data_IF_756355919369
#
_entry.id   IF_756355919369
#
_cell.length_a   1.000
_cell.length_b   1.000
_cell.length_c   1.000
_cell.angle_alpha   90.00
_cell.angle_beta   90.00
_cell.angle_gamma   90.00
#
_symmetry.space_group_name_H-M   'P 1'
#
loop_
_entity.id
_entity.type
_entity.pdbx_description
1 polymer ?
#
# COMPACT_ATOMS: atom_id res chain seq x y z
N UNK A 1 23.78 -28.64 24.82
CA UNK A 1 24.17 -27.19 23.70
C UNK A 1 22.95 -26.38 24.16
N UNK A 2 23.51 -25.39 24.29
CA UNK A 2 22.14 -24.30 24.60
C UNK A 2 21.57 -23.88 23.42
N UNK A 3 20.39 -24.13 23.06
CA UNK A 3 18.93 -23.01 22.57
C UNK A 3 19.69 -21.94 22.21
N UNK A 4 20.40 -21.31 21.56
CA UNK A 4 20.42 -19.40 21.55
C UNK A 4 19.08 -19.07 21.12
N UNK A 5 18.35 -18.64 21.93
CA UNK A 5 17.06 -17.75 21.96
C UNK A 5 17.10 -17.16 20.46
N UNK A 6 16.50 -17.12 19.37
CA UNK A 6 16.44 -16.60 18.40
C UNK A 6 16.11 -15.21 19.07
N UNK A 7 16.60 -14.27 19.25
CA UNK A 7 16.85 -12.97 18.97
C UNK A 7 15.70 -12.19 17.97
N UNK A 8 14.48 -12.31 18.68
CA UNK A 8 13.72 -11.77 18.02
C UNK A 8 13.18 -10.06 17.48
N UNK A 9 14.52 -9.86 17.19
CA UNK A 9 14.43 -8.19 16.62
C UNK A 9 13.80 -7.39 15.80
N UNK A 10 13.16 -6.96 15.76
CA UNK A 10 11.88 -6.61 14.43
C UNK A 10 12.81 -5.30 14.23
N UNK A 11 12.89 -5.20 13.04
CA UNK A 11 13.69 -4.20 12.33
C UNK A 11 12.75 -3.77 11.18
N UNK A 12 11.92 -2.62 10.96
CA UNK A 12 10.76 -2.59 10.32
C UNK A 12 11.27 -1.71 9.24
N UNK A 13 10.61 -1.57 7.91
CA UNK A 13 10.72 -0.66 7.21
C UNK A 13 9.24 -0.38 6.46
N UNK A 14 9.07 0.93 7.21
CA UNK A 14 7.38 1.42 6.76
C UNK A 14 7.49 2.39 5.48
N UNK A 15 6.71 1.98 4.74
CA UNK A 15 6.56 2.44 3.43
C UNK A 15 5.07 2.72 2.84
N UNK A 16 4.61 3.90 2.10
CA UNK A 16 3.70 4.28 1.65
C UNK A 16 3.57 3.55 0.06
N UNK A 17 2.54 2.50 -0.53
CA UNK A 17 2.74 2.19 -1.97
C UNK A 17 2.66 3.50 -3.17
N UNK A 18 1.58 4.39 -2.38
CA UNK A 18 1.51 5.11 -3.56
C UNK A 18 2.56 6.08 -4.22
N UNK A 19 3.29 6.24 -2.98
CA UNK A 19 4.65 7.03 -3.48
C UNK A 19 6.14 6.38 -3.42
N UNK A 20 6.20 5.35 -3.10
CA UNK A 20 7.17 3.94 -2.77
C UNK A 20 7.75 3.76 -4.30
N UNK A 21 6.52 3.38 -5.25
CA UNK A 21 6.59 2.99 -6.48
C UNK A 21 6.51 3.97 -7.36
N UNK A 22 5.63 5.44 -7.21
CA UNK A 22 5.52 6.46 -7.90
C UNK A 22 6.38 7.18 -8.82
N UNK A 23 6.82 6.80 -9.88
CA UNK A 23 7.82 7.17 -10.74
C UNK A 23 7.26 8.88 -11.49
N UNK A 24 6.09 9.20 -11.56
CA UNK A 24 6.09 10.66 -11.84
C UNK A 24 6.28 11.72 -10.64
N UNK A 25 7.37 12.30 -11.39
CA UNK A 25 7.69 14.05 -10.82
C UNK A 25 6.55 14.84 -10.74
N UNK A 26 5.84 14.75 -11.15
CA UNK A 26 4.77 15.81 -11.31
C UNK A 26 3.97 16.10 -9.69
N UNK A 27 4.23 16.88 -9.01
CA UNK A 27 3.64 16.98 -7.61
C UNK A 27 3.03 18.06 -7.61
N UNK A 28 1.61 18.13 -8.55
CA UNK A 28 1.00 19.14 -8.04
C UNK A 28 0.26 19.51 -7.55
N UNK A 29 0.01 20.56 -6.85
CA UNK A 29 -0.60 20.70 -5.55
C UNK A 29 -2.25 20.42 -5.49
N UNK A 30 -3.16 19.38 -4.97
CA UNK A 30 -4.17 19.04 -5.27
C UNK A 30 -4.37 18.46 -6.59
N UNK A 31 -3.24 17.63 -7.07
CA UNK A 31 -3.57 17.38 -8.28
C UNK A 31 -4.23 15.40 -8.40
N UNK A 32 -4.71 15.07 -9.81
CA UNK A 32 -5.54 14.26 -10.06
C UNK A 32 -4.42 13.23 -9.81
N UNK A 33 -4.88 11.73 -9.84
CA UNK A 33 -4.16 10.47 -9.80
C UNK A 33 -3.43 10.32 -11.15
N UNK A 34 -4.11 10.96 -12.36
CA UNK A 34 -3.55 11.25 -13.81
C UNK A 34 -2.86 12.29 -13.96
N UNK A 35 -2.66 13.23 -13.25
CA UNK A 35 -1.70 14.17 -13.18
C UNK A 35 -0.60 13.83 -12.52
N UNK A 36 -0.95 13.43 -11.01
CA UNK A 36 0.68 13.29 -9.92
C UNK A 36 0.98 11.98 -10.05
N UNK A 37 0.10 10.51 -10.93
CA UNK A 37 0.36 9.53 -10.58
C UNK A 37 0.42 8.76 -9.64
N UNK A 38 0.54 7.52 -9.18
CA UNK A 38 0.20 6.37 -8.15
C UNK A 38 0.82 5.39 -8.21
N UNK A 39 2.09 5.02 -7.14
CA UNK A 39 2.71 3.75 -7.11
C UNK A 39 1.70 2.51 -7.28
N UNK A 40 2.41 1.72 -8.13
CA UNK A 40 1.63 0.25 -7.92
C UNK A 40 1.95 -0.98 -7.14
N UNK A 41 1.40 -2.01 -6.43
CA UNK A 41 1.54 -2.59 -5.85
C UNK A 41 2.68 -3.80 -6.63
N UNK A 42 2.77 -3.91 -7.92
CA UNK A 42 3.04 -4.60 -8.97
C UNK A 42 4.66 -4.21 -8.91
N UNK A 43 4.53 -2.65 -8.89
CA UNK A 43 5.98 -2.26 -8.96
C UNK A 43 6.88 -2.76 -7.51
N UNK A 44 6.37 -2.77 -6.63
CA UNK A 44 7.26 -3.21 -5.30
C UNK A 44 7.20 -4.64 -6.00
N UNK A 45 8.61 -4.89 -6.36
CA UNK A 45 9.31 -5.87 -7.30
C UNK A 45 9.80 -6.37 -6.27
N UNK A 46 10.81 -7.87 -6.94
CA UNK A 46 11.88 -8.49 -5.80
C UNK A 46 13.11 -7.67 -5.71
N UNK A 47 13.33 -6.73 -6.93
CA UNK A 47 14.52 -5.85 -6.97
C UNK A 47 14.40 -5.26 -5.86
N UNK A 48 13.68 -4.65 -5.52
CA UNK A 48 13.03 -3.40 -4.74
C UNK A 48 13.13 -4.06 -2.66
N UNK A 49 12.67 -5.31 -2.83
CA UNK A 49 12.52 -6.13 -1.73
C UNK A 49 13.93 -6.15 -1.06
N UNK A 50 14.33 -7.24 -1.69
CA UNK A 50 15.54 -7.41 -1.91
C UNK A 50 17.10 -6.74 -1.87
N UNK A 51 16.51 -5.20 -1.82
CA UNK A 51 17.34 -4.39 -1.34
C UNK A 51 16.73 -3.97 0.01
N UNK A 52 15.97 -3.87 0.31
CA UNK A 52 15.24 -3.32 1.40
C UNK A 52 15.56 -4.94 2.83
N UNK A 53 16.08 -6.14 2.03
CA UNK A 53 16.68 -7.29 2.85
C UNK A 53 17.64 -6.47 3.31
N UNK A 54 18.57 -6.30 2.32
CA UNK A 54 20.02 -6.32 2.30
C UNK A 54 19.85 -4.85 2.93
N UNK A 55 19.50 -4.17 3.18
CA UNK A 55 19.71 -3.23 4.55
C UNK A 55 19.52 -3.64 6.06
N UNK A 56 19.66 -5.00 6.02
CA UNK A 56 18.88 -5.82 7.15
C UNK A 56 17.68 -5.26 7.81
N UNK A 57 16.85 -4.89 6.82
CA UNK A 57 15.14 -4.97 7.78
C UNK A 57 15.20 -6.49 7.57
N UNK A 58 13.87 -6.96 8.57
CA UNK A 58 13.16 -8.19 8.68
C UNK A 58 11.46 -7.76 8.56
N UNK A 59 10.96 -7.06 8.31
CA UNK A 59 9.51 -6.88 7.96
C UNK A 59 9.57 -5.63 7.08
N UNK A 60 8.33 -5.36 6.37
CA UNK A 60 8.00 -4.11 5.65
C UNK A 60 6.29 -3.90 6.26
N UNK A 61 6.72 -2.70 6.50
CA UNK A 61 4.88 -2.21 7.04
C UNK A 61 4.43 -1.29 6.12
N UNK A 62 3.33 -2.07 5.29
CA UNK A 62 2.36 -1.76 4.35
C UNK A 62 1.51 -0.48 4.87
N UNK A 63 1.95 0.78 5.04
CA UNK A 63 0.69 1.87 5.25
C UNK A 63 0.05 2.17 3.71
N UNK A 64 -1.37 2.23 4.24
CA UNK A 64 -2.40 2.79 3.11
C UNK A 64 -2.72 1.56 2.40
N UNK A 65 -2.41 0.63 1.87
CA UNK A 65 -3.43 -0.54 1.49
C UNK A 65 -4.35 -0.67 1.19
N UNK A 66 -5.21 -0.48 2.52
CA UNK A 66 -6.37 -0.76 2.35
C UNK A 66 -7.35 -0.18 2.29
N UNK A 67 -8.85 0.04 0.88
CA UNK A 67 -9.44 1.07 0.76
C UNK A 67 -9.43 2.12 1.76
N UNK A 68 -9.42 3.21 1.58
CA UNK A 68 -9.54 4.42 1.99
C UNK A 68 -10.07 5.33 1.25
N UNK A 69 -11.22 6.29 1.37
CA UNK A 69 -12.29 7.58 0.95
C UNK A 69 -10.96 8.36 0.13
N UNK A 70 -11.43 8.29 -1.29
CA UNK A 70 -10.57 9.03 -2.46
C UNK A 70 -11.36 9.57 -3.63
N UNK A 71 -11.00 10.89 -4.68
CA UNK A 71 -11.61 11.23 -5.47
C UNK A 71 -11.63 10.54 -6.86
N UNK A 72 -10.78 9.25 -7.09
CA UNK A 72 -10.59 8.65 -7.99
C UNK A 72 -11.82 7.77 -8.33
N UNK A 73 -12.65 8.11 -9.50
CA UNK A 73 -13.89 7.26 -9.65
C UNK A 73 -13.36 6.12 -10.43
N UNK A 74 -14.22 5.19 -9.51
CA UNK A 74 -14.04 3.91 -9.98
C UNK A 74 -15.47 3.08 -10.12
N UNK A 75 -16.75 3.64 -10.40
CA UNK A 75 -17.90 3.49 -10.43
C UNK A 75 -17.96 2.33 -11.85
N UNK A 76 -17.51 2.60 -12.90
CA UNK A 76 -16.67 1.56 -13.71
C UNK A 76 -16.77 -0.38 -13.41
N UNK A 77 -16.18 -0.19 -12.21
CA UNK A 77 -15.57 -1.59 -11.22
C UNK A 77 -16.41 -1.38 -10.38
N UNK A 78 -17.92 -1.33 -10.49
CA UNK A 78 -19.17 -1.16 -9.05
C UNK A 78 -18.28 -0.54 -7.65
N UNK A 79 -17.79 0.34 -7.59
CA UNK A 79 -17.10 1.35 -6.88
C UNK A 79 -17.56 2.23 -6.21
N UNK A 80 -18.59 2.62 -5.54
CA UNK A 80 -19.51 4.00 -5.00
C UNK A 80 -18.40 4.72 -4.89
N UNK A 81 -18.53 5.71 -5.98
CA UNK A 81 -17.51 7.32 -5.31
C UNK A 81 -17.65 7.77 -4.14
N UNK A 82 -16.67 8.66 -3.92
CA UNK A 82 -16.74 9.15 -2.11
C UNK A 82 -17.44 10.46 -2.11
N UNK A 83 -18.05 10.67 -1.32
CA UNK A 83 -18.33 12.06 -0.90
C UNK A 83 -16.98 13.19 -0.71
N UNK A 84 -17.24 14.66 -1.75
CA UNK A 84 -16.30 15.07 -2.08
C UNK A 84 -15.92 15.95 -0.31
N UNK A 85 -16.95 16.14 0.20
CA UNK A 85 -17.05 16.87 1.28
C UNK A 85 -16.05 16.43 2.88
N UNK A 86 -16.42 15.14 2.11
CA UNK A 86 -15.83 14.14 3.36
C UNK A 86 -14.14 13.52 3.27
N UNK A 87 -13.86 13.19 2.02
CA UNK A 87 -12.54 13.00 1.37
C UNK A 87 -11.43 13.94 1.93
N UNK A 88 -10.27 13.77 2.28
CA UNK A 88 -9.08 14.53 3.04
C UNK A 88 -8.45 15.04 1.96
N UNK A 89 -8.60 15.25 0.34
CA UNK A 89 -7.65 15.93 -0.41
C UNK A 89 -7.63 14.49 -1.71
N UNK A 90 -7.73 15.05 -3.45
CA UNK A 90 -7.94 14.05 -3.87
C UNK A 90 -7.70 12.58 -4.13
N UNK A 91 -6.22 12.31 -3.04
CA UNK A 91 -6.07 11.42 -3.29
C UNK A 91 -6.20 10.59 -2.13
N UNK A 92 -6.97 10.96 -0.94
CA UNK A 92 -7.49 10.46 0.38
C UNK A 92 -6.47 10.52 0.97
N UNK A 93 -6.87 10.34 2.20
CA UNK A 93 -5.58 9.72 4.00
C UNK A 93 -6.06 8.73 3.87
N UNK A 94 -4.63 7.82 4.02
CA UNK A 94 -4.11 6.19 3.81
C UNK A 94 -4.93 5.83 5.76
N UNK A 95 -5.04 6.67 6.43
CA UNK A 95 -6.05 6.58 7.37
C UNK A 95 -7.55 6.40 7.51
N UNK A 96 -7.91 7.16 6.65
CA UNK A 96 -9.75 7.69 6.32
C UNK A 96 -10.05 6.27 5.84
N UNK A 97 -9.95 4.94 6.22
CA UNK A 97 -10.56 3.96 5.38
C UNK A 97 -12.19 3.60 5.61
N UNK A 98 -12.54 3.20 4.13
CA UNK A 98 -14.30 2.91 4.03
C UNK A 98 -14.59 1.68 4.29
N UNK A 99 -13.75 0.73 3.27
CA UNK A 99 -13.82 -0.45 3.25
C UNK A 99 -12.58 -1.45 3.49
N UNK A 100 -12.84 -2.44 4.98
CA UNK A 100 -11.66 -3.44 5.35
C UNK A 100 -11.47 -4.31 5.04
N UNK A 101 -12.54 -4.61 4.33
CA UNK A 101 -12.32 -6.17 3.39
C UNK A 101 -11.77 -5.84 1.75
N UNK A 102 -11.30 -4.72 1.34
CA UNK A 102 -10.96 -4.18 0.18
C UNK A 102 -9.52 -3.62 0.46
N UNK A 103 -9.02 -4.10 -0.99
CA UNK A 103 -7.71 -3.07 -1.34
C UNK A 103 -7.74 -1.30 -1.87
N UNK A 104 -7.06 -0.39 -1.55
CA UNK A 104 -7.13 0.56 -2.78
C UNK A 104 -7.08 0.70 -3.69
N UNK A 105 -8.26 0.73 -5.09
CA UNK A 105 -8.25 0.77 -6.40
C UNK A 105 -7.00 1.49 -6.95
N UNK A 106 -6.54 2.46 -6.23
CA UNK A 106 -4.99 3.57 -6.45
C UNK A 106 -4.18 2.68 -6.83
N UNK A 107 -4.30 1.31 -5.84
CA UNK A 107 -2.72 0.79 -6.13
C UNK A 107 -2.59 -0.41 -7.37
N UNK A 108 -3.68 -0.60 -7.41
CA UNK A 108 -3.67 -1.80 -8.44
C UNK A 108 -3.08 -1.54 -9.88
N UNK A 109 -2.83 -2.42 -11.00
CA UNK A 109 -2.96 -2.08 -11.97
C UNK A 109 -4.28 -2.35 -12.70
N UNK A 110 -4.87 -4.07 -12.29
CA UNK A 110 -6.31 -4.22 -12.57
C UNK A 110 -6.92 -4.08 -11.18
N UNK A 111 -8.01 -3.30 -11.68
CA UNK A 111 -8.88 -2.68 -10.63
C UNK A 111 -9.66 -4.58 -10.01
N UNK A 112 -10.10 -4.89 -10.77
CA UNK A 112 -11.01 -5.33 -10.43
C UNK A 112 -10.55 -6.92 -9.80
N UNK A 113 -8.99 -7.07 -9.91
CA UNK A 113 -8.32 -8.11 -9.38
C UNK A 113 -7.43 -7.44 -8.35
N UNK A 114 -6.78 -6.32 -7.46
CA UNK A 114 -6.74 -5.70 -6.78
C UNK A 114 -6.21 -6.21 -5.66
N UNK A 115 -7.49 -7.29 -4.57
CA UNK A 115 -7.08 -8.24 -3.66
C UNK A 115 -5.67 -9.55 -4.28
N UNK A 116 -5.96 -9.98 -5.67
CA UNK A 116 -4.56 -10.88 -5.71
C UNK A 116 -3.38 -10.14 -6.38
N UNK A 117 -3.67 -8.77 -6.58
CA UNK A 117 -2.41 -7.84 -6.79
C UNK A 117 -1.69 -7.78 -5.47
N UNK A 118 -2.36 -7.64 -4.03
CA UNK A 118 -1.80 -7.12 -2.91
C UNK A 118 -1.15 -8.86 -2.28
N UNK A 119 -1.93 -9.51 -2.76
CA UNK A 119 -1.83 -11.33 -1.94
C UNK A 119 -0.40 -11.72 -3.29
N UNK A 120 -0.36 -11.51 -4.24
CA UNK A 120 0.77 -11.50 -4.87
C UNK A 120 2.13 -10.89 -4.15
N UNK A 121 2.25 -9.39 -3.58
CA UNK A 121 2.53 -8.64 -3.65
C UNK A 121 3.49 -9.52 -1.91
N UNK A 122 2.46 -9.34 -1.23
CA UNK A 122 2.74 -10.48 0.35
C UNK A 122 3.27 -11.67 0.34
N UNK A 123 2.90 -12.36 -1.06
CA UNK A 123 4.04 -13.55 -1.42
C UNK A 123 5.12 -13.32 -1.69
N UNK A 124 5.50 -12.22 -2.51
CA UNK A 124 6.66 -11.88 -3.26
C UNK A 124 7.85 -11.00 -1.84
N UNK A 125 6.96 -10.48 -0.87
CA UNK A 125 7.49 -9.73 0.16
C UNK A 125 8.34 -11.36 1.07
N UNK A 126 7.45 -12.58 1.43
CA UNK A 126 7.49 -13.66 1.88
C UNK A 126 9.02 -14.54 1.41
N UNK A 127 9.08 -14.46 -0.22
CA UNK A 127 10.12 -14.83 -1.07
C UNK A 127 11.49 -13.96 -0.62
N UNK A 128 11.38 -12.88 -0.55
CA UNK A 128 12.40 -12.50 0.11
C UNK A 128 12.96 -12.57 1.29
N UNK A 129 12.12 -13.10 2.01
CA UNK A 129 12.81 -13.23 3.68
C UNK A 129 12.50 -12.29 4.46
N UNK A 130 11.23 -11.36 3.79
CA UNK A 130 11.17 -10.51 5.24
C UNK A 130 9.40 -10.66 5.35
N UNK A 131 8.68 -10.70 6.11
CA UNK A 131 7.68 -10.99 6.70
C UNK A 131 6.71 -9.38 6.52
N UNK A 132 5.79 -9.47 6.65
CA UNK A 132 4.45 -8.55 6.20
C UNK A 132 3.79 -7.66 7.46
N UNK A 133 3.70 -6.43 7.86
CA UNK A 133 2.79 -6.19 8.36
C UNK A 133 1.86 -4.65 8.23
N UNK A 134 0.37 -4.96 8.46
CA UNK A 134 -0.73 -4.20 7.17
C UNK A 134 -0.96 -2.77 8.55
N UNK A 135 -1.10 -1.72 7.71
CA UNK A 135 -1.56 -0.58 8.84
C UNK A 135 -3.51 -0.68 8.95
N UNK A 136 -3.54 -1.10 9.97
CA UNK A 136 -5.21 -1.56 10.83
C UNK A 136 -5.70 -0.06 11.49
N UNK A 137 -6.71 0.99 10.73
CA UNK A 137 -6.80 1.86 11.39
C UNK A 137 -8.53 1.65 11.97
N UNK A 138 -8.58 1.21 12.76
CA UNK A 138 -9.99 0.86 13.28
C UNK A 138 -10.78 1.51 14.01
N UNK A 139 -10.01 3.00 14.79
CA UNK A 139 -10.26 3.73 15.42
C UNK A 139 -10.97 4.99 15.50
N UNK A 140 -11.57 4.99 13.86
CA UNK A 140 -12.24 6.04 13.01
C UNK A 140 -13.05 5.73 12.01
N UNK A 141 -13.58 6.17 11.58
CA UNK A 141 -14.33 6.69 10.37
C UNK A 141 -14.50 7.94 9.98
#
# INVERSE_FOLDING_TARGET
MDKSASDHKLIIYQLLPRLFSNTNTTNKFYGSIEENGCGKLNDINGTALQAIKNMGFTHVWYTGVIEHATMTDYSAFGITPDDPDVVKGRAGSPYAIKDYYDIDPDLAVDVPNRIKEFEALVARTHAAGLKVIMDFVPNHV
#
